data_IF_123382704870
#
_entry.id   IF_123382704870
#
_cell.length_a   1.000
_cell.length_b   1.000
_cell.length_c   1.000
_cell.angle_alpha   90.00
_cell.angle_beta   90.00
_cell.angle_gamma   90.00
#
_symmetry.space_group_name_H-M   'P 1'
#
loop_
_entity.id
_entity.type
_entity.pdbx_description
1 polymer ?
#
# COMPACT_ATOMS: atom_id res chain seq x y z
N UNK A 1 -3.04 -5.09 46.77
CA UNK A 1 -1.98 -4.45 45.74
C UNK A 1 -3.18 -4.00 44.71
N UNK A 2 -3.24 -3.04 43.95
CA UNK A 2 -3.67 -2.83 42.82
C UNK A 2 -3.52 -4.02 41.84
N UNK A 3 -4.51 -3.91 40.99
CA UNK A 3 -4.07 -5.25 39.75
C UNK A 3 -3.36 -4.14 38.50
N UNK A 4 -2.38 -4.35 38.06
CA UNK A 4 -1.45 -3.64 37.12
C UNK A 4 -2.70 -3.50 35.81
N UNK A 5 -2.42 -1.82 35.63
CA UNK A 5 -3.81 -1.82 34.75
C UNK A 5 -3.14 -1.58 33.40
N UNK A 6 -3.23 -2.77 31.99
CA UNK A 6 -3.26 -2.44 30.98
C UNK A 6 -3.78 -0.95 30.46
N UNK A 7 -2.69 -0.56 29.47
CA UNK A 7 -2.60 0.37 28.69
C UNK A 7 -2.18 0.13 27.68
N UNK A 8 -2.65 1.25 26.69
CA UNK A 8 -2.38 1.66 24.69
C UNK A 8 -1.13 2.93 25.30
N UNK A 9 0.42 2.19 25.00
CA UNK A 9 1.55 3.10 24.59
C UNK A 9 0.96 3.96 23.05
N UNK A 10 0.41 5.38 23.51
CA UNK A 10 0.29 5.99 22.37
C UNK A 10 1.25 7.04 21.99
N UNK A 11 1.85 7.10 20.70
CA UNK A 11 3.24 7.85 20.08
C UNK A 11 1.14 8.83 19.87
N UNK A 12 2.19 10.31 19.43
CA UNK A 12 1.58 11.25 18.93
C UNK A 12 2.26 12.11 18.36
N UNK A 13 1.52 12.64 17.60
CA UNK A 13 2.50 13.65 16.52
C UNK A 13 2.69 14.81 17.53
N UNK A 14 3.14 15.06 18.16
CA UNK A 14 4.09 15.84 19.30
C UNK A 14 5.37 16.44 19.40
N UNK A 15 6.22 17.51 19.75
CA UNK A 15 7.32 17.33 19.78
C UNK A 15 7.77 17.36 21.04
N UNK A 16 7.24 16.25 21.78
CA UNK A 16 7.37 15.62 22.84
C UNK A 16 7.90 14.08 23.21
N UNK A 17 9.23 14.13 23.76
CA UNK A 17 9.58 12.66 23.89
C UNK A 17 8.16 12.06 24.89
N UNK A 18 8.81 10.72 24.53
CA UNK A 18 7.94 9.26 25.02
C UNK A 18 6.33 9.05 24.60
N UNK A 19 5.34 8.20 24.86
CA UNK A 19 4.35 7.68 24.40
C UNK A 19 3.46 8.33 25.28
N UNK A 20 2.14 8.31 25.57
CA UNK A 20 1.27 8.58 26.29
C UNK A 20 0.06 7.19 26.54
N UNK A 21 -0.26 7.27 27.77
CA UNK A 21 -1.05 6.27 28.20
C UNK A 21 -2.55 6.78 28.08
N UNK A 22 -3.37 5.43 27.19
CA UNK A 22 -4.66 5.45 27.22
C UNK A 22 -5.43 4.46 27.42
N UNK A 23 -6.63 4.21 27.72
CA UNK A 23 -7.59 2.90 27.89
C UNK A 23 -8.24 2.65 26.83
N UNK A 24 -8.96 1.45 26.20
CA UNK A 24 -9.67 1.11 25.53
C UNK A 24 -11.27 1.71 26.01
N UNK A 25 -11.90 2.48 24.80
CA UNK A 25 -13.33 3.78 25.06
C UNK A 25 -14.56 2.59 25.49
N UNK A 26 -14.55 1.48 25.24
CA UNK A 26 -15.21 0.67 25.99
C UNK A 26 -14.75 -0.68 26.99
N UNK A 27 -13.70 -0.34 27.63
CA UNK A 27 -13.29 -0.96 28.48
C UNK A 27 -12.59 -2.78 28.05
N UNK A 28 -12.04 -2.95 26.84
CA UNK A 28 -11.75 -4.13 26.20
C UNK A 28 -11.07 -4.34 26.14
N UNK A 29 -10.19 -5.79 26.58
CA UNK A 29 -9.10 -6.32 26.60
C UNK A 29 -7.95 -5.56 25.44
N UNK A 30 -6.99 -5.19 26.11
CA UNK A 30 -5.77 -4.69 24.89
C UNK A 30 -4.80 -6.22 25.03
N UNK A 31 -5.15 -6.56 23.36
CA UNK A 31 -4.27 -7.44 23.06
C UNK A 31 -3.07 -7.00 21.81
N UNK A 32 -2.07 -7.40 21.83
CA UNK A 32 -1.48 -7.25 20.16
C UNK A 32 -1.70 -6.69 18.82
N UNK A 33 -3.13 -6.93 18.97
CA UNK A 33 -3.60 -6.43 17.41
C UNK A 33 -4.02 -4.83 17.27
N UNK A 34 -3.77 -4.37 18.48
CA UNK A 34 -3.79 -3.11 18.81
C UNK A 34 -2.61 -2.52 18.24
N UNK A 35 -1.01 -2.96 18.33
CA UNK A 35 -0.14 -2.50 17.84
C UNK A 35 0.37 -1.93 16.49
N UNK A 36 0.45 -0.79 16.30
CA UNK A 36 0.29 -0.30 14.84
C UNK A 36 -0.95 0.09 14.48
N UNK A 37 -1.86 0.01 15.12
CA UNK A 37 -3.33 0.76 15.00
C UNK A 37 -3.25 2.31 15.27
N UNK A 38 -4.24 3.36 14.45
CA UNK A 38 -4.59 4.44 14.49
C UNK A 38 -5.95 4.19 15.52
N UNK A 39 -5.68 5.18 16.61
CA UNK A 39 -6.33 6.08 17.41
C UNK A 39 -6.57 7.09 16.92
N UNK A 40 -8.28 7.26 17.66
CA UNK A 40 -8.50 9.26 18.00
C UNK A 40 -8.30 9.30 19.26
N UNK A 41 -7.40 10.48 19.99
CA UNK A 41 -7.12 10.33 21.43
C UNK A 41 -7.52 12.10 22.18
N UNK A 42 -8.56 12.16 23.23
CA UNK A 42 -8.45 13.85 23.49
C UNK A 42 -7.02 14.01 24.04
N UNK A 43 -6.20 15.23 23.58
CA UNK A 43 -5.18 15.74 24.78
C UNK A 43 -5.55 17.59 24.62
N UNK A 44 -5.75 17.43 25.92
CA UNK A 44 -5.93 19.01 26.24
C UNK A 44 -7.49 18.98 25.61
N UNK A 45 -7.59 20.16 24.94
CA UNK A 45 -9.06 21.10 24.17
C UNK A 45 -9.03 20.32 23.40
N UNK A 46 -7.90 19.44 22.15
CA UNK A 46 -8.05 19.01 20.96
C UNK A 46 -7.89 17.56 20.76
N UNK A 47 -8.24 17.21 19.87
CA UNK A 47 -7.93 15.51 19.25
C UNK A 47 -7.51 15.40 18.53
N UNK A 48 -6.20 14.13 18.46
CA UNK A 48 -5.34 14.32 17.73
C UNK A 48 -5.32 12.81 17.38
N UNK A 49 -4.76 12.33 16.45
CA UNK A 49 -4.57 10.97 15.90
C UNK A 49 -3.53 10.50 16.10
N UNK A 50 -3.25 9.30 16.88
CA UNK A 50 -2.19 8.92 17.33
C UNK A 50 -1.99 7.21 16.77
N UNK A 51 -1.12 6.99 17.41
CA UNK A 51 -0.52 5.22 16.94
C UNK A 51 0.12 4.52 17.70
N UNK A 52 -0.83 3.15 18.02
CA UNK A 52 -0.64 2.24 19.12
C UNK A 52 1.02 1.67 18.98
N UNK A 53 1.59 2.16 19.89
CA UNK A 53 3.31 1.84 19.62
C UNK A 53 3.60 0.52 20.62
N UNK A 54 2.99 0.27 21.76
CA UNK A 54 3.41 -0.67 22.84
C UNK A 54 2.16 -1.17 23.35
N UNK A 55 1.54 -1.88 23.79
CA UNK A 55 0.97 -2.09 25.38
C UNK A 55 2.08 -2.29 26.68
N UNK A 56 1.41 -1.37 27.45
CA UNK A 56 2.39 -1.75 28.68
C UNK A 56 1.31 -1.98 29.88
N UNK A 57 1.67 -1.57 31.05
CA UNK A 57 1.33 -1.81 32.14
C UNK A 57 1.87 0.10 32.80
N UNK A 58 0.44 0.82 33.43
CA UNK A 58 0.97 2.40 33.86
C UNK A 58 0.46 2.17 35.37
N UNK A 59 1.53 2.50 35.94
CA UNK A 59 1.34 3.20 37.31
C UNK A 59 0.86 4.24 37.98
N UNK A 60 0.13 4.91 36.54
CA UNK A 60 -1.12 6.00 37.10
C UNK A 60 -2.06 5.39 37.17
N UNK A 61 -3.13 6.57 38.25
CA UNK A 61 -4.57 6.16 38.71
C UNK A 61 -5.08 5.81 37.39
N UNK A 62 -5.91 4.27 37.90
CA UNK A 62 -6.84 4.06 36.68
C UNK A 62 -8.16 5.42 36.71
N UNK A 63 -8.40 6.43 37.22
CA UNK A 63 -9.43 7.66 37.47
C UNK A 63 -8.44 8.88 36.31
N UNK A 64 -7.19 8.37 36.27
CA UNK A 64 -6.44 10.00 36.05
C UNK A 64 -6.20 9.30 34.07
N UNK A 65 -5.88 8.23 33.99
CA UNK A 65 -6.15 7.61 32.57
C UNK A 65 -7.57 8.03 31.44
N UNK A 66 -7.25 8.84 30.37
CA UNK A 66 -8.52 9.30 29.41
C UNK A 66 -8.56 7.67 28.48
N UNK A 67 -9.55 7.52 28.17
CA UNK A 67 -9.94 6.93 27.17
C UNK A 67 -10.14 7.24 25.96
N UNK A 68 -9.54 6.39 24.58
CA UNK A 68 -9.20 6.78 23.40
C UNK A 68 -11.05 7.29 23.08
N UNK A 69 -10.88 8.40 22.00
CA UNK A 69 -12.33 8.23 21.70
C UNK A 69 -12.71 7.48 20.46
N UNK A 70 -11.71 6.65 19.99
CA UNK A 70 -12.02 5.64 18.91
C UNK A 70 -11.31 5.05 18.13
N UNK A 71 -10.77 3.21 18.28
CA UNK A 71 -10.12 2.82 17.48
C UNK A 71 -10.28 2.87 15.98
N UNK A 72 -9.58 3.64 15.29
CA UNK A 72 -9.89 3.99 13.80
C UNK A 72 -9.09 3.08 13.08
N UNK A 73 -8.45 1.87 13.19
CA UNK A 73 -8.22 0.74 11.90
C UNK A 73 -8.56 -0.66 13.24
N UNK A 74 -9.46 -1.61 12.70
CA UNK A 74 -9.29 -3.20 12.86
C UNK A 74 -8.22 -3.68 12.78
N UNK A 75 -7.05 -3.51 11.90
CA UNK A 75 -5.73 -4.52 11.50
C UNK A 75 -4.96 -3.41 11.76
N UNK A 76 -3.98 -3.68 12.29
CA UNK A 76 -2.61 -2.45 12.25
C UNK A 76 -2.43 -2.22 10.91
N UNK A 77 -2.02 -0.88 10.38
CA UNK A 77 -1.93 -0.32 8.85
C UNK A 77 -0.19 0.11 9.41
N UNK A 78 0.59 -0.11 10.44
CA UNK A 78 2.09 -0.40 10.49
C UNK A 78 2.55 -1.65 11.28
N UNK A 79 3.08 -2.24 10.39
CA UNK A 79 4.42 -3.60 10.45
C UNK A 79 4.46 -3.30 11.29
N UNK A 80 5.12 -4.43 12.01
CA UNK A 80 6.17 -4.64 13.29
C UNK A 80 7.78 -4.02 12.93
N UNK A 81 7.93 -4.64 11.59
CA UNK A 81 9.30 -4.42 11.06
C UNK A 81 9.23 -2.75 10.79
N UNK A 82 8.61 -1.83 10.33
CA UNK A 82 8.13 -0.80 9.93
C UNK A 82 8.22 0.26 11.29
N UNK A 83 7.51 -0.02 12.11
CA UNK A 83 7.64 0.65 13.55
C UNK A 83 9.08 0.21 14.11
N UNK A 84 9.78 -0.73 14.23
CA UNK A 84 10.71 -1.20 14.37
C UNK A 84 11.85 -0.06 13.39
N UNK A 85 11.67 0.18 12.80
CA UNK A 85 12.54 1.10 11.99
C UNK A 85 12.25 2.44 12.39
N UNK A 86 10.99 2.73 12.41
CA UNK A 86 10.67 3.96 13.28
C UNK A 86 11.50 5.11 14.05
N UNK A 87 11.35 3.73 15.10
CA UNK A 87 12.33 3.71 16.19
C UNK A 87 13.79 4.16 16.02
N UNK A 88 14.11 3.01 15.79
CA UNK A 88 15.70 3.20 15.12
C UNK A 88 15.47 4.59 14.55
N UNK A 89 14.88 5.06 13.47
CA UNK A 89 14.77 6.34 13.34
C UNK A 89 14.66 7.48 14.22
N UNK A 90 13.98 7.30 15.28
CA UNK A 90 13.83 8.66 15.78
C UNK A 90 15.02 8.76 17.09
N UNK A 91 15.13 7.59 17.33
CA UNK A 91 16.58 7.33 18.05
C UNK A 91 17.97 7.80 17.64
N UNK A 92 18.12 7.40 16.15
CA UNK A 92 19.53 8.10 15.36
C UNK A 92 18.90 9.59 15.26
N UNK A 93 18.05 10.20 14.67
CA UNK A 93 18.07 11.73 14.26
C UNK A 93 17.61 12.34 15.72
N UNK A 94 17.43 11.75 16.93
CA UNK A 94 16.94 12.17 18.04
C UNK A 94 15.80 13.18 17.90
N UNK A 95 15.14 12.89 17.64
CA UNK A 95 13.61 13.62 17.17
C UNK A 95 12.24 12.44 18.04
N UNK A 96 11.35 13.22 18.24
CA UNK A 96 10.08 12.55 18.82
C UNK A 96 9.61 11.58 18.08
N UNK A 97 9.10 10.40 18.74
CA UNK A 97 9.26 9.13 17.75
C UNK A 97 7.34 9.24 17.18
N UNK A 98 6.35 10.13 18.06
CA UNK A 98 5.31 11.01 17.62
C UNK A 98 5.43 11.46 16.00
N UNK A 99 6.20 12.45 16.04
CA UNK A 99 6.74 13.33 14.44
C UNK A 99 7.31 12.32 13.82
N UNK A 100 8.33 11.17 13.71
CA UNK A 100 8.80 10.74 13.40
C UNK A 100 7.63 9.81 12.21
N UNK A 101 6.90 8.69 13.26
CA UNK A 101 5.45 8.35 12.85
C UNK A 101 4.58 9.15 11.65
N UNK A 102 4.47 10.26 12.25
CA UNK A 102 3.46 11.09 11.66
C UNK A 102 4.05 11.74 10.12
N UNK A 103 5.79 12.13 10.02
CA UNK A 103 6.20 12.48 8.97
C UNK A 103 6.50 11.02 7.89
N UNK A 104 6.35 10.03 8.78
CA UNK A 104 6.49 8.16 7.35
C UNK A 104 5.24 8.02 6.99
N UNK A 105 3.82 8.93 7.34
CA UNK A 105 2.15 8.12 6.66
C UNK A 105 2.13 9.59 5.98
N UNK A 106 1.43 8.67 4.83
CA UNK A 106 0.47 9.94 4.32
C UNK A 106 -0.20 10.45 5.03
N UNK A 107 -0.92 12.12 4.41
CA UNK A 107 -1.73 12.99 4.87
C UNK A 107 -2.85 12.34 5.26
N UNK A 108 -3.45 11.31 4.49
CA UNK A 108 -4.77 11.41 4.90
C UNK A 108 -5.14 10.00 6.05
N UNK A 109 -3.86 9.58 6.08
CA UNK A 109 -3.81 8.58 7.38
C UNK A 109 -3.45 9.42 8.57
N UNK A 110 -2.70 10.59 8.37
CA UNK A 110 -2.72 11.51 9.88
C UNK A 110 -3.82 11.84 10.22
N UNK A 111 -5.02 12.42 8.94
CA UNK A 111 -6.32 12.85 9.73
C UNK A 111 -7.34 11.99 10.03
N UNK A 112 -6.85 10.45 10.51
CA UNK A 112 -7.99 9.79 10.21
C UNK A 112 -8.46 9.19 9.70
N UNK A 113 -8.38 9.69 8.33
CA UNK A 113 -9.39 9.19 7.36
C UNK A 113 -8.59 7.48 7.06
N UNK A 114 -10.15 6.90 6.51
CA UNK A 114 -9.45 5.01 6.27
C UNK A 114 -8.49 5.16 5.27
N UNK A 115 -7.31 3.82 5.41
CA UNK A 115 -6.34 3.36 4.23
C UNK A 115 -7.09 3.37 2.63
N UNK A 116 -6.55 4.30 1.56
CA UNK A 116 -7.13 4.07 0.46
C UNK A 116 -7.39 2.47 0.16
N UNK A 117 -8.26 2.04 -0.35
CA UNK A 117 -8.83 0.58 -1.16
C UNK A 117 -7.75 0.36 -2.19
N UNK A 118 -6.52 -0.35 -1.70
CA UNK A 118 -5.54 -1.21 -2.42
C UNK A 118 -5.64 -1.86 -3.51
N UNK A 119 -7.12 -2.31 -3.43
CA UNK A 119 -7.99 -2.98 -4.35
C UNK A 119 -7.98 -2.62 -6.09
N UNK A 120 -6.83 -3.52 -7.12
CA UNK A 120 -7.44 -2.92 -7.97
C UNK A 120 -8.52 -4.03 -8.39
N UNK A 121 -10.00 -3.29 -9.00
CA UNK A 121 -11.40 -4.02 -9.25
C UNK A 121 -10.73 -4.49 -11.06
N UNK A 122 -11.30 -4.98 -10.89
CA UNK A 122 -11.76 -5.72 -12.04
C UNK A 122 -13.31 -6.34 -12.42
N UNK A 123 -13.58 -6.62 -13.75
CA UNK A 123 -14.88 -7.16 -14.00
C UNK A 123 -14.53 -8.23 -14.94
N UNK A 124 -15.17 -9.63 -14.57
CA UNK A 124 -15.40 -10.78 -15.08
C UNK A 124 -16.16 -11.21 -15.55
N UNK A 125 -17.06 -11.78 -16.89
CA UNK A 125 -18.14 -13.03 -17.01
C UNK A 125 -18.10 -13.72 -15.93
N UNK A 126 -19.83 -14.01 -15.36
CA UNK A 126 -20.07 -15.13 -14.91
C UNK A 126 -20.10 -16.03 -15.75
N UNK A 127 -20.85 -17.38 -15.58
CA UNK A 127 -21.28 -18.40 -16.00
C UNK A 127 -21.91 -18.33 -16.83
N UNK A 128 -23.01 -17.54 -16.27
CA UNK A 128 -24.30 -17.12 -17.03
C UNK A 128 -23.96 -16.03 -18.05
N UNK A 129 -23.34 -15.34 -17.80
CA UNK A 129 -22.41 -14.06 -18.94
C UNK A 129 -22.27 -14.66 -19.75
N UNK A 130 -21.00 -15.59 -19.84
CA UNK A 130 -20.59 -16.93 -20.70
C UNK A 130 -21.61 -17.49 -21.86
N UNK A 131 -22.83 -18.13 -21.28
CA UNK A 131 -23.68 -18.56 -22.15
C UNK A 131 -24.42 -17.69 -22.89
N UNK A 132 -24.79 -16.47 -21.95
CA UNK A 132 -25.56 -15.49 -22.72
C UNK A 132 -25.28 -14.68 -23.60
N UNK A 133 -23.82 -14.33 -23.63
CA UNK A 133 -23.23 -13.39 -25.02
C UNK A 133 -23.29 -13.43 -26.18
N UNK A 134 -24.41 -14.80 -26.57
CA UNK A 134 -24.22 -15.00 -28.13
C UNK A 134 -25.65 -14.10 -28.66
N UNK A 135 -26.35 -13.92 -27.57
CA UNK A 135 -28.28 -13.86 -27.28
C UNK A 135 -27.56 -11.97 -27.49
N UNK A 136 -26.68 -11.80 -27.48
CA UNK A 136 -26.54 -9.42 -27.63
C UNK A 136 -26.67 -9.84 -28.82
N UNK A 137 -27.58 -8.70 -29.11
CA UNK A 137 -27.15 -7.66 -30.71
C UNK A 137 -25.50 -8.09 -31.25
N UNK A 138 -25.46 -8.28 -32.11
CA UNK A 138 -24.06 -8.34 -32.93
C UNK A 138 -23.29 -6.80 -32.97
N UNK A 139 -24.22 -5.67 -32.76
CA UNK A 139 -23.60 -4.41 -32.91
C UNK A 139 -23.62 -3.38 -31.65
N UNK A 140 -23.87 -4.07 -30.95
CA UNK A 140 -23.68 -2.97 -29.51
C UNK A 140 -22.82 -3.09 -28.68
N UNK A 141 -22.82 -1.85 -28.09
CA UNK A 141 -21.05 -1.69 -26.99
C UNK A 141 -21.42 -2.62 -25.68
N UNK A 142 -22.28 -3.03 -24.96
CA UNK A 142 -22.41 -3.70 -24.15
C UNK A 142 -21.83 -5.48 -24.72
N UNK A 143 -22.24 -5.72 -26.07
CA UNK A 143 -21.45 -6.66 -27.18
C UNK A 143 -20.15 -6.75 -27.27
N UNK A 144 -19.57 -5.61 -27.32
CA UNK A 144 -18.18 -5.25 -27.81
C UNK A 144 -17.34 -5.62 -26.23
N UNK A 145 -17.77 -5.18 -25.62
CA UNK A 145 -17.46 -4.97 -23.67
C UNK A 145 -17.62 -6.76 -23.21
N UNK A 146 -18.79 -7.11 -23.57
CA UNK A 146 -18.66 -8.92 -23.10
C UNK A 146 -17.72 -9.88 -23.78
N UNK A 147 -17.69 -9.50 -24.95
CA UNK A 147 -16.77 -10.34 -26.32
C UNK A 147 -14.89 -9.58 -25.41
N UNK A 148 -14.63 -8.60 -25.12
CA UNK A 148 -13.47 -8.42 -24.15
C UNK A 148 -13.15 -9.49 -23.13
N UNK A 149 -14.29 -9.32 -22.15
CA UNK A 149 -14.35 -9.95 -21.02
C UNK A 149 -14.53 -11.36 -21.49
N UNK A 150 -14.69 -12.04 -22.78
CA UNK A 150 -14.53 -13.84 -22.96
C UNK A 150 -13.21 -14.01 -22.54
N UNK A 151 -11.89 -12.87 -23.04
CA UNK A 151 -10.46 -13.27 -22.82
C UNK A 151 -10.08 -13.40 -21.59
N UNK A 152 -10.69 -13.07 -20.39
CA UNK A 152 -10.30 -12.78 -18.89
C UNK A 152 -10.83 -11.85 -18.29
N UNK A 153 -10.59 -11.49 -16.89
CA UNK A 153 -11.22 -10.26 -16.17
C UNK A 153 -10.18 -8.85 -16.67
N UNK A 154 -11.11 -7.86 -16.80
CA UNK A 154 -10.50 -6.72 -17.23
C UNK A 154 -10.52 -5.72 -16.37
N UNK A 155 -9.07 -4.88 -15.17
CA UNK A 155 -9.69 -4.17 -14.31
C UNK A 155 -9.90 -2.99 -14.94
N UNK A 156 -10.09 -2.39 -14.09
CA UNK A 156 -11.02 -0.49 -14.26
C UNK A 156 -10.25 0.10 -15.16
N UNK A 157 -9.27 -0.09 -14.68
CA UNK A 157 -8.16 0.91 -15.34
C UNK A 157 -7.87 0.89 -16.73
N UNK A 158 -7.76 -0.22 -17.36
CA UNK A 158 -7.51 -0.79 -18.60
C UNK A 158 -9.11 -0.52 -19.44
N UNK A 159 -10.06 -0.49 -18.81
CA UNK A 159 -11.20 -0.09 -19.42
C UNK A 159 -11.73 1.60 -19.64
N UNK A 160 -10.96 2.25 -18.98
CA UNK A 160 -11.10 3.78 -18.08
C UNK A 160 -10.05 4.67 -19.69
N UNK A 161 -8.85 3.66 -19.73
CA UNK A 161 -8.51 3.61 -20.61
C UNK A 161 -8.66 3.78 -22.31
N UNK A 162 -9.31 2.35 -22.11
CA UNK A 162 -9.30 1.84 -23.98
C UNK A 162 -11.19 1.91 -24.37
N UNK A 163 -12.02 2.65 -23.91
CA UNK A 163 -13.14 2.25 -23.72
C UNK A 163 -14.22 3.06 -23.02
N UNK A 164 -14.02 4.72 -23.96
CA UNK A 164 -15.04 5.31 -23.23
C UNK A 164 -16.42 5.13 -22.82
N UNK A 165 -16.80 5.51 -22.04
CA UNK A 165 -18.24 5.19 -21.86
C UNK A 165 -18.55 3.58 -21.16
N UNK A 166 -17.25 2.86 -21.06
CA UNK A 166 -18.13 1.48 -20.44
C UNK A 166 -19.05 1.40 -19.69
N UNK A 167 -18.57 2.47 -18.28
CA UNK A 167 -19.73 2.11 -17.36
C UNK A 167 -21.20 1.66 -17.57
N UNK A 168 -21.54 2.37 -18.85
CA UNK A 168 -23.30 2.44 -19.19
C UNK A 168 -23.33 1.04 -19.99
N UNK A 169 -22.39 0.22 -20.35
CA UNK A 169 -22.74 -0.96 -20.70
C UNK A 169 -22.27 -1.84 -19.85
N UNK A 170 -21.58 -1.36 -18.71
CA UNK A 170 -21.14 -2.42 -17.73
C UNK A 170 -22.50 -2.72 -16.77
N UNK A 171 -23.09 -1.82 -16.64
CA UNK A 171 -24.25 -1.26 -15.79
C UNK A 171 -25.61 -2.32 -16.07
N UNK A 172 -25.69 -2.16 -17.89
CA UNK A 172 -26.61 -3.29 -18.54
C UNK A 172 -26.22 -4.54 -18.51
N UNK A 173 -25.13 -5.13 -18.54
CA UNK A 173 -24.49 -6.39 -18.19
C UNK A 173 -24.79 -6.73 -16.65
N UNK A 174 -24.47 -6.33 -16.10
CA UNK A 174 -24.85 -6.03 -14.08
C UNK A 174 -26.05 -6.15 -14.01
N UNK A 175 -26.89 -5.54 -14.54
CA UNK A 175 -28.43 -6.19 -14.53
C UNK A 175 -28.87 -7.17 -14.91
N UNK A 176 -28.42 -8.05 -15.54
CA UNK A 176 -28.54 -9.49 -16.32
C UNK A 176 -27.46 -10.25 -15.38
N UNK A 177 -27.15 -10.06 -14.29
CA UNK A 177 -26.24 -10.85 -13.21
C UNK A 177 -25.15 -11.76 -14.62
N UNK A 178 -24.83 -11.15 -15.34
CA UNK A 178 -23.54 -11.71 -16.29
C UNK A 178 -22.16 -11.42 -15.85
N UNK A 179 -22.01 -10.21 -15.25
CA UNK A 179 -20.55 -9.74 -14.85
C UNK A 179 -20.54 -9.31 -13.96
N UNK A 180 -19.69 -9.71 -12.89
CA UNK A 180 -19.36 -9.31 -11.52
C UNK A 180 -17.91 -8.57 -11.42
N UNK A 181 -18.00 -7.82 -10.59
CA UNK A 181 -16.76 -7.09 -9.94
C UNK A 181 -15.88 -7.89 -9.07
N UNK A 182 -14.90 -7.71 -9.15
CA UNK A 182 -13.60 -8.85 -8.43
C UNK A 182 -12.82 -7.99 -8.13
N UNK A 183 -12.10 -8.23 -6.95
CA UNK A 183 -10.97 -7.70 -6.33
C UNK A 183 -9.49 -8.21 -6.96
N UNK A 184 -9.06 -7.77 -7.61
CA UNK A 184 -7.87 -8.61 -7.87
C UNK A 184 -6.41 -8.30 -7.45
N UNK A 185 -5.64 -9.40 -6.77
CA UNK A 185 -4.47 -9.00 -6.42
C UNK A 185 -3.27 -8.30 -7.14
N UNK A 186 -2.92 -7.17 -6.66
CA UNK A 186 -1.43 -6.23 -7.28
C UNK A 186 -0.18 -7.31 -8.19
N UNK A 187 -0.28 -8.44 -7.64
CA UNK A 187 0.43 -9.74 -7.78
C UNK A 187 0.20 -10.39 -9.34
N UNK A 188 -1.20 -10.28 -9.54
CA UNK A 188 -1.95 -11.13 -10.57
C UNK A 188 -2.20 -9.71 -12.05
N UNK A 189 -2.19 -8.83 -11.83
CA UNK A 189 -1.78 -7.48 -12.47
C UNK A 189 -0.45 -7.65 -13.48
N UNK A 190 0.57 -8.45 -12.97
CA UNK A 190 2.05 -8.02 -13.26
C UNK A 190 1.81 -8.95 -15.15
N UNK A 191 1.21 -9.59 -14.97
CA UNK A 191 0.95 -10.27 -16.71
C UNK A 191 0.16 -9.80 -17.65
N UNK A 192 -0.02 -8.96 -17.57
CA UNK A 192 -1.26 -8.42 -18.76
C UNK A 192 -0.38 -7.02 -19.65
N UNK A 193 0.68 -6.31 -19.56
CA UNK A 193 1.49 -5.79 -20.60
C UNK A 193 2.39 -6.80 -21.20
N UNK A 194 2.32 -6.46 -22.44
CA UNK A 194 3.34 -6.82 -23.28
C UNK A 194 4.11 -6.63 -22.93
N UNK A 195 5.80 -7.37 -22.71
CA UNK A 195 6.96 -6.99 -22.12
C UNK A 195 8.02 -6.21 -23.78
N UNK A 196 7.55 -4.90 -23.76
CA UNK A 196 8.55 -3.95 -24.41
C UNK A 196 9.61 -4.55 -24.54
N UNK A 197 10.20 -5.48 -25.35
CA UNK A 197 12.14 -5.20 -25.33
C UNK A 197 12.82 -4.19 -24.99
N UNK A 198 13.45 -3.69 -24.12
CA UNK A 198 14.12 -2.51 -24.30
C UNK A 198 15.49 -2.95 -24.76
N UNK A 199 16.30 -1.97 -25.33
CA UNK A 199 17.72 -1.75 -25.98
C UNK A 199 18.27 -2.64 -25.57
N UNK A 200 18.87 -3.49 -26.30
CA UNK A 200 20.07 -4.04 -25.89
C UNK A 200 21.50 -3.74 -25.29
N UNK A 201 21.68 -4.29 -24.12
CA UNK A 201 22.52 -4.07 -23.32
C UNK A 201 23.88 -4.21 -23.96
N UNK A 202 24.78 -3.06 -23.75
CA UNK A 202 26.54 -3.35 -23.75
C UNK A 202 26.93 -4.28 -23.22
N UNK A 203 28.40 -4.44 -23.08
CA UNK A 203 29.19 -5.25 -22.72
C UNK A 203 29.02 -4.59 -20.80
N UNK A 204 29.30 -4.02 -20.55
CA UNK A 204 29.38 -3.04 -19.52
C UNK A 204 28.13 -2.93 -18.76
N UNK A 205 26.79 -2.35 -19.03
CA UNK A 205 25.47 -3.01 -18.92
C UNK A 205 25.28 -4.06 -18.68
N UNK A 206 25.68 -5.03 -18.85
CA UNK A 206 25.29 -6.64 -19.31
C UNK A 206 26.18 -7.22 -17.94
N UNK A 207 27.41 -6.58 -17.77
CA UNK A 207 28.31 -7.31 -16.70
C UNK A 207 27.96 -6.32 -15.41
N UNK A 208 27.44 -5.51 -15.21
CA UNK A 208 26.76 -4.80 -14.03
C UNK A 208 25.36 -5.63 -13.77
N UNK A 209 24.46 -5.68 -14.61
CA UNK A 209 22.73 -6.89 -14.55
C UNK A 209 23.41 -8.28 -14.25
N UNK A 210 25.17 -8.75 -14.58
CA UNK A 210 25.15 -10.13 -13.67
C UNK A 210 25.70 -9.89 -12.69
N UNK A 211 26.53 -9.17 -12.03
CA UNK A 211 27.04 -8.40 -10.83
C UNK A 211 25.83 -8.71 -10.19
N UNK A 212 24.61 -7.58 -10.07
CA UNK A 212 23.37 -7.58 -9.57
C UNK A 212 22.70 -8.59 -8.99
N UNK A 213 22.28 -9.60 -10.31
CA UNK A 213 21.70 -11.02 -10.25
C UNK A 213 22.63 -12.05 -9.24
N UNK A 214 23.64 -12.15 -9.24
CA UNK A 214 24.44 -12.91 -8.20
C UNK A 214 24.80 -12.42 -7.11
N UNK A 215 24.04 -11.59 -6.69
CA UNK A 215 24.23 -11.36 -5.04
C UNK A 215 22.88 -11.63 -4.90
N UNK A 216 23.29 -12.57 -3.65
CA UNK A 216 22.56 -13.33 -2.57
C UNK A 216 22.14 -12.67 -1.32
N UNK A 217 21.26 -12.32 -0.88
CA UNK A 217 20.84 -11.65 0.41
C UNK A 217 20.82 -10.20 0.13
N UNK A 218 21.30 -9.37 1.65
CA UNK A 218 21.39 -7.91 1.24
C UNK A 218 22.56 -7.41 0.61
N UNK A 219 22.84 -6.45 0.03
CA UNK A 219 24.05 -5.81 -0.55
C UNK A 219 23.67 -4.65 -0.76
N UNK A 220 24.90 -3.75 -0.60
CA UNK A 220 25.08 -2.70 -1.33
C UNK A 220 25.98 -2.18 -2.84
N UNK A 221 25.51 -2.09 -4.03
CA UNK A 221 25.77 -1.93 -5.31
C UNK A 221 25.96 -0.26 -5.51
N UNK A 222 27.22 0.15 -6.05
CA UNK A 222 27.74 1.40 -6.65
C UNK A 222 27.66 1.28 -7.88
N UNK A 223 26.43 1.86 -8.49
CA UNK A 223 26.95 2.06 -10.58
C UNK A 223 27.35 3.40 -10.99
N UNK A 224 28.87 3.39 -10.91
CA UNK A 224 29.27 4.80 -11.78
C UNK A 224 29.07 4.84 -12.71
N UNK A 225 29.24 5.73 -13.64
CA UNK A 225 29.02 6.39 -15.25
C UNK A 225 28.52 7.96 -15.38
N UNK A 226 29.34 8.15 -16.12
CA UNK A 226 28.22 9.61 -16.91
C UNK A 226 26.65 9.88 -16.98
N UNK A 227 26.67 10.80 -17.34
CA UNK A 227 25.55 11.16 -17.99
C UNK A 227 25.13 10.60 -18.99
N UNK A 228 24.05 10.13 -19.25
CA UNK A 228 23.65 9.53 -20.69
C UNK A 228 24.56 7.83 -21.00
N UNK A 229 25.36 7.16 -20.13
CA UNK A 229 25.74 6.42 -20.06
C UNK A 229 25.17 4.91 -20.16
N UNK A 230 23.37 5.33 -20.00
CA UNK A 230 22.05 4.06 -19.66
C UNK A 230 22.23 3.21 -18.08
N UNK A 231 23.24 4.06 -17.32
CA UNK A 231 22.22 3.78 -16.06
C UNK A 231 21.29 3.07 -15.90
N UNK A 232 20.19 3.83 -16.43
CA UNK A 232 18.93 4.05 -16.17
C UNK A 232 17.96 2.22 -16.56
N UNK A 233 18.95 1.69 -17.79
CA UNK A 233 18.55 0.30 -18.49
C UNK A 233 19.08 -0.78 -17.60
N UNK A 234 20.15 -0.19 -16.88
CA UNK A 234 20.13 -1.23 -15.40
C UNK A 234 19.38 -1.39 -14.40
N UNK A 235 18.79 -0.26 -14.14
CA UNK A 235 18.13 -0.74 -13.29
C UNK A 235 16.54 -0.62 -13.48
N UNK A 236 16.13 -0.88 -14.70
CA UNK A 236 15.24 -1.24 -15.17
C UNK A 236 15.16 -3.16 -15.23
N UNK A 237 16.63 -2.86 -16.11
CA UNK A 237 16.81 -4.88 -15.83
C UNK A 237 16.43 -5.65 -15.01
N UNK A 238 17.36 -4.81 -13.39
CA UNK A 238 17.25 -5.25 -12.22
C UNK A 238 15.69 -5.19 -11.67
N UNK A 239 14.95 -4.03 -12.08
CA UNK A 239 13.35 -4.41 -11.32
C UNK A 239 12.69 -5.18 -12.32
N UNK A 240 12.97 -5.32 -13.32
CA UNK A 240 11.80 -6.77 -13.88
C UNK A 240 12.64 -8.23 -13.46
N UNK A 241 13.92 -8.00 -13.26
CA UNK A 241 14.47 -9.11 -12.74
C UNK A 241 14.03 -9.33 -11.20
N UNK A 242 13.85 -8.59 -10.14
CA UNK A 242 12.69 -8.76 -9.15
C UNK A 242 11.40 -9.07 -9.10
N UNK A 243 10.74 -8.37 -10.04
CA UNK A 243 9.26 -8.47 -10.24
C UNK A 243 9.02 -10.05 -10.78
N UNK A 244 10.14 -10.15 -11.66
CA UNK A 244 9.96 -11.74 -12.70
C UNK A 244 9.94 -13.35 -10.93
N UNK A 245 10.43 -12.19 -10.14
CA UNK A 245 10.74 -13.53 -8.93
C UNK A 245 9.69 -13.52 -8.32
N UNK A 246 8.57 -12.35 -7.76
CA UNK A 246 7.67 -12.20 -7.39
C UNK A 246 7.72 -11.30 -6.59
N UNK A 247 8.92 -10.43 -6.31
CA UNK A 247 9.26 -9.13 -5.39
C UNK A 247 8.72 -7.93 -6.15
N UNK A 248 8.93 -7.21 -5.09
CA UNK A 248 8.77 -5.72 -5.01
C UNK A 248 9.77 -5.07 -5.87
N UNK A 249 10.36 -4.03 -5.91
CA UNK A 249 11.32 -2.81 -6.09
C UNK A 249 10.61 -1.32 -5.48
N UNK A 250 11.98 -0.93 -5.30
CA UNK A 250 11.75 0.58 -5.00
C UNK A 250 12.64 1.05 -5.50
N UNK A 251 12.19 2.19 -6.09
CA UNK A 251 12.84 3.17 -6.72
C UNK A 251 12.76 4.28 -6.49
N UNK A 252 14.19 5.23 -5.31
CA UNK A 252 14.07 6.50 -4.82
C UNK A 252 14.53 7.22 -5.81
N UNK A 253 14.07 8.43 -6.61
CA UNK A 253 14.79 9.49 -7.34
C UNK A 253 14.48 10.80 -7.39
N UNK A 254 15.55 11.70 -6.93
CA UNK A 254 16.04 12.73 -6.32
C UNK A 254 14.94 13.74 -6.83
N UNK A 255 14.84 13.90 -8.36
CA UNK A 255 14.05 14.89 -8.81
C UNK A 255 13.32 14.39 -9.90
N UNK A 256 11.94 14.77 -9.47
CA UNK A 256 10.37 14.70 -10.42
C UNK A 256 10.45 14.53 -11.71
N UNK A 257 11.83 15.38 -12.41
CA UNK A 257 11.78 15.17 -14.11
C UNK A 257 13.12 14.36 -14.52
N UNK A 258 12.70 13.53 -13.42
CA UNK A 258 13.50 11.84 -14.58
C UNK A 258 12.65 10.61 -14.27
N UNK A 259 11.23 11.27 -14.05
CA UNK A 259 9.87 10.09 -14.13
C UNK A 259 9.37 9.94 -15.24
N UNK A 260 9.79 10.52 -16.50
CA UNK A 260 8.76 10.43 -17.70
C UNK A 260 9.42 8.76 -18.60
N UNK A 261 10.98 8.77 -18.02
CA UNK A 261 11.75 7.78 -18.85
C UNK A 261 12.04 6.29 -17.67
N UNK A 262 11.50 6.76 -16.85
CA UNK A 262 11.02 5.36 -15.60
C UNK A 262 9.89 4.60 -15.60
N UNK A 263 8.65 5.66 -15.94
CA UNK A 263 7.58 4.91 -15.62
C UNK A 263 6.93 3.69 -17.54
#
# INVERSE_FOLDING_TARGET
MPKPLHCLKVALPLPLPGLFDYVPEDGSTVDQDWIGCRVRVPFGARELVGWVSAIGVTETLPEALKPILQRLDRTPVMTAELLQTLRWTAQYYQAPFGEVLSTAVPALLREGKAPPDVCVYAWQLTAEGQAGIDSLRRTGKPQALAMRLRTGALPEALLDSDTPGWRGSMRSLQARAWVERIALNRSEMAGTKPEEEGPALNADQAACVQALKASAGFGVHLIEGVTGSGKTEIYIQAVRDCLARGRQAMVLVPEIGLTPQTL
#
